data_IF_446200867441
#
_entry.id   IF_446200867441
#
_cell.length_a   1.000
_cell.length_b   1.000
_cell.length_c   1.000
_cell.angle_alpha   90.00
_cell.angle_beta   90.00
_cell.angle_gamma   90.00
#
_symmetry.space_group_name_H-M   'P 1'
#
loop_
_entity.id
_entity.type
_entity.pdbx_description
1 polymer ?
#
# COMPACT_ATOMS: atom_id res chain seq x y z
N UNK A 1 -10.19 -20.95 62.52
CA UNK A 1 -8.75 -21.17 62.20
C UNK A 1 -9.11 -21.09 60.46
N UNK A 2 -9.21 -20.09 59.88
CA UNK A 2 -8.29 -19.41 59.34
C UNK A 2 -7.54 -19.79 58.15
N UNK A 3 -8.43 -19.81 56.73
CA UNK A 3 -7.01 -19.78 55.64
C UNK A 3 -7.03 -20.85 54.80
N UNK A 4 -7.67 -21.42 53.87
CA UNK A 4 -7.08 -22.45 52.49
C UNK A 4 -8.36 -22.43 51.36
N UNK A 5 -9.02 -21.12 51.20
CA UNK A 5 -9.85 -21.30 50.18
C UNK A 5 -10.06 -20.45 49.59
N UNK A 6 -8.92 -19.43 49.03
CA UNK A 6 -8.62 -18.53 48.46
C UNK A 6 -7.61 -18.20 47.40
N UNK A 7 -7.06 -19.47 47.08
CA UNK A 7 -6.10 -19.58 46.03
C UNK A 7 -5.92 -20.90 44.83
N UNK A 8 -7.46 -20.35 44.47
CA UNK A 8 -7.66 -21.28 42.98
C UNK A 8 -8.53 -20.36 42.13
N UNK A 9 -9.19 -19.10 42.23
CA UNK A 9 -9.54 -18.25 41.45
C UNK A 9 -9.15 -16.95 40.69
N UNK A 10 -8.83 -16.96 39.63
CA UNK A 10 -8.63 -15.74 38.64
C UNK A 10 -7.02 -15.49 38.61
N UNK A 11 -6.32 -16.24 37.98
CA UNK A 11 -5.59 -15.52 37.13
C UNK A 11 -5.42 -15.60 35.36
N UNK A 12 -6.85 -15.47 35.23
CA UNK A 12 -6.72 -15.42 33.79
C UNK A 12 -5.98 -14.36 32.88
N UNK A 13 -4.87 -14.36 32.64
CA UNK A 13 -3.48 -13.73 31.93
C UNK A 13 -4.81 -13.32 30.63
N UNK A 14 -4.62 -12.04 30.80
CA UNK A 14 -5.16 -11.79 29.98
C UNK A 14 -3.96 -11.53 28.21
N UNK A 15 -3.58 -12.41 28.02
CA UNK A 15 -2.93 -12.51 26.80
C UNK A 15 -3.52 -12.19 25.97
N UNK A 16 -3.55 -10.84 25.73
CA UNK A 16 -3.94 -9.79 24.11
C UNK A 16 -3.04 -10.39 23.01
N UNK A 17 -3.54 -11.19 22.97
CA UNK A 17 -2.34 -11.13 21.19
C UNK A 17 -2.31 -9.96 20.65
N UNK A 18 -0.82 -10.14 20.56
CA UNK A 18 -0.16 -8.43 20.26
C UNK A 18 -0.15 -8.62 18.63
N UNK A 19 -1.43 -8.19 18.38
CA UNK A 19 -1.78 -7.84 16.92
C UNK A 19 -0.84 -7.55 16.57
N UNK A 20 0.20 -7.91 16.03
CA UNK A 20 1.27 -7.06 15.58
C UNK A 20 0.75 -6.52 14.19
N UNK A 21 0.33 -4.71 14.19
CA UNK A 21 0.51 -4.18 13.10
C UNK A 21 1.39 -4.09 12.50
N UNK A 22 1.42 -4.95 10.82
CA UNK A 22 2.67 -5.35 10.41
C UNK A 22 2.71 -3.78 9.34
N UNK A 23 4.17 -3.04 10.19
CA UNK A 23 4.56 -1.78 10.10
C UNK A 23 4.39 -1.95 8.45
N UNK A 24 4.36 -1.02 7.65
CA UNK A 24 3.93 -0.83 6.14
C UNK A 24 5.46 0.16 5.69
N UNK A 25 5.99 0.05 6.46
CA UNK A 25 7.30 0.37 6.48
C UNK A 25 7.42 2.21 6.70
N UNK A 26 8.15 2.99 6.98
CA UNK A 26 8.21 4.64 6.61
C UNK A 26 7.98 4.77 5.46
N UNK A 27 7.35 6.23 5.37
CA UNK A 27 7.15 6.69 3.52
C UNK A 27 8.47 7.59 3.58
N UNK A 28 8.56 7.20 2.13
CA UNK A 28 10.26 8.05 1.36
C UNK A 28 11.06 6.98 1.58
N UNK A 29 12.05 6.78 0.40
CA UNK A 29 13.14 6.89 0.34
C UNK A 29 13.61 7.12 -1.39
N UNK A 30 14.59 7.97 -1.48
CA UNK A 30 15.44 8.47 -2.64
C UNK A 30 14.35 9.62 -3.21
N UNK A 31 13.73 9.28 -4.71
CA UNK A 31 13.07 10.55 -5.24
C UNK A 31 11.43 10.40 -4.84
N UNK A 32 11.03 11.18 -3.51
CA UNK A 32 9.91 11.50 -3.67
C UNK A 32 9.75 11.14 -1.74
N UNK A 33 8.74 11.29 -1.41
CA UNK A 33 7.73 11.13 -1.44
C UNK A 33 6.98 12.56 -2.42
N UNK A 34 6.41 12.60 -3.31
CA UNK A 34 5.41 13.76 -3.66
C UNK A 34 4.09 13.43 -4.07
N UNK A 35 2.93 14.06 -3.82
CA UNK A 35 1.74 14.42 -4.06
C UNK A 35 1.11 14.46 -5.41
N UNK A 36 0.25 13.60 -5.56
CA UNK A 36 -0.41 13.46 -6.77
C UNK A 36 -1.31 14.69 -6.97
N UNK A 37 -2.02 14.96 -5.93
CA UNK A 37 -2.77 16.26 -6.07
C UNK A 37 -2.08 17.42 -6.38
N UNK A 38 -0.85 17.72 -5.83
CA UNK A 38 -0.60 18.99 -6.14
C UNK A 38 -0.22 19.19 -7.37
N UNK A 39 -0.23 20.52 -8.03
CA UNK A 39 -0.39 20.76 -9.10
C UNK A 39 2.03 20.94 -9.64
N UNK A 40 2.21 21.86 -8.86
CA UNK A 40 3.45 21.70 -8.57
C UNK A 40 4.02 20.35 -9.20
N UNK A 41 3.87 19.14 -8.18
CA UNK A 41 4.17 18.12 -8.38
C UNK A 41 3.88 17.18 -9.58
N UNK A 42 2.56 17.61 -9.90
CA UNK A 42 2.70 16.95 -10.98
C UNK A 42 3.26 17.46 -12.24
N UNK A 43 3.48 18.47 -12.41
CA UNK A 43 4.38 19.48 -13.29
C UNK A 43 5.69 19.22 -13.42
N UNK A 44 6.13 19.38 -12.70
CA UNK A 44 7.78 19.23 -12.23
C UNK A 44 8.52 17.85 -12.02
N UNK A 45 7.44 17.13 -11.31
CA UNK A 45 7.95 15.94 -10.44
C UNK A 45 7.52 14.21 -11.45
N UNK A 46 6.51 14.08 -11.46
CA UNK A 46 5.46 13.35 -12.27
C UNK A 46 5.53 12.74 -13.42
N UNK A 47 6.55 13.90 -14.61
CA UNK A 47 6.98 13.29 -15.96
C UNK A 47 8.15 12.51 -15.68
N UNK A 48 9.22 12.81 -14.40
CA UNK A 48 10.10 12.14 -14.47
C UNK A 48 9.83 10.17 -14.39
N UNK A 49 8.71 10.09 -13.17
CA UNK A 49 8.06 8.53 -12.89
C UNK A 49 7.81 8.29 -14.08
N UNK A 50 6.66 8.97 -14.36
CA UNK A 50 5.84 8.34 -15.92
C UNK A 50 6.17 7.43 -16.70
N UNK A 51 7.78 8.49 -17.41
CA UNK A 51 8.47 8.32 -18.59
C UNK A 51 9.04 7.00 -17.88
N UNK A 52 9.71 6.93 -16.92
CA UNK A 52 10.93 5.54 -16.91
C UNK A 52 10.09 4.57 -15.78
N UNK A 53 8.85 4.39 -15.35
CA UNK A 53 8.19 3.70 -14.46
C UNK A 53 6.88 3.41 -14.82
N UNK A 54 6.30 4.46 -15.32
CA UNK A 54 4.80 4.11 -15.38
C UNK A 54 3.94 4.46 -16.77
N UNK A 55 4.42 4.27 -17.47
CA UNK A 55 4.18 4.47 -19.25
C UNK A 55 2.84 3.67 -19.30
N UNK A 56 2.04 3.99 -20.22
CA UNK A 56 0.41 3.19 -20.81
C UNK A 56 0.87 2.15 -21.04
N UNK A 57 1.75 1.58 -21.05
CA UNK A 57 1.67 -0.20 -21.28
C UNK A 57 1.50 -0.68 -19.73
N UNK A 58 2.71 0.06 -18.60
CA UNK A 58 2.68 -0.43 -17.70
C UNK A 58 1.58 -0.41 -16.36
N UNK A 59 0.46 0.97 -17.16
CA UNK A 59 -0.85 0.98 -16.60
C UNK A 59 -1.99 0.13 -16.96
N UNK A 60 -1.71 -0.51 -18.22
CA UNK A 60 -2.46 -1.53 -18.86
C UNK A 60 -2.38 -2.94 -18.65
N UNK A 61 -0.72 -2.95 -17.76
CA UNK A 61 -0.72 -4.36 -17.37
C UNK A 61 -0.27 -5.19 -18.28
N UNK A 62 0.48 -4.38 -19.65
CA UNK A 62 1.08 -5.45 -20.55
C UNK A 62 2.35 -5.76 -20.63
N UNK A 63 3.09 -4.98 -20.17
CA UNK A 63 4.64 -5.25 -20.18
C UNK A 63 5.15 -4.04 -19.12
N UNK A 64 6.27 -4.95 -18.79
CA UNK A 64 7.22 -3.45 -17.50
C UNK A 64 7.76 -2.48 -18.48
N UNK A 65 8.35 -1.61 -18.08
CA UNK A 65 9.18 -0.45 -18.79
C UNK A 65 10.51 -0.70 -18.45
N UNK A 66 10.89 -0.96 -16.93
CA UNK A 66 12.19 -0.96 -16.51
C UNK A 66 12.28 -2.41 -15.89
N UNK A 67 11.57 -3.22 -16.12
CA UNK A 67 12.15 -4.12 -15.96
C UNK A 67 10.80 -5.35 -15.83
N UNK A 68 10.05 -5.74 -14.70
CA UNK A 68 8.96 -6.01 -14.05
C UNK A 68 7.45 -5.27 -13.52
N UNK A 69 6.20 -5.94 -14.46
CA UNK A 69 4.91 -4.95 -13.94
C UNK A 69 5.30 -3.96 -12.47
N UNK A 70 5.23 -5.15 -11.39
CA UNK A 70 5.06 -5.29 -10.21
C UNK A 70 6.30 -4.13 -9.66
N UNK A 71 7.37 -4.50 -10.10
CA UNK A 71 8.37 -2.97 -9.59
C UNK A 71 8.66 -1.72 -10.11
N UNK A 72 8.23 -1.97 -11.66
CA UNK A 72 7.59 -0.87 -12.13
C UNK A 72 6.61 0.30 -11.53
N UNK A 73 5.36 -0.25 -10.64
CA UNK A 73 4.43 0.39 -9.94
C UNK A 73 4.86 0.24 -8.36
N UNK A 74 5.51 -0.68 -8.01
CA UNK A 74 6.20 -0.10 -6.81
C UNK A 74 7.08 1.32 -6.85
N UNK A 75 7.83 1.15 -7.69
CA UNK A 75 8.64 2.51 -7.73
C UNK A 75 7.70 4.13 -7.96
N UNK A 76 6.96 3.70 -8.62
CA UNK A 76 5.77 4.83 -8.94
C UNK A 76 5.04 5.11 -7.42
N UNK A 77 4.60 3.90 -6.76
CA UNK A 77 3.77 4.48 -5.66
C UNK A 77 5.20 4.77 -4.41
N UNK A 78 6.22 4.68 -4.66
CA UNK A 78 7.38 5.09 -3.64
C UNK A 78 7.89 6.51 -3.48
N UNK A 79 7.96 6.90 -4.91
CA UNK A 79 8.21 8.26 -5.69
C UNK A 79 6.34 9.07 -5.41
N UNK A 80 5.44 8.49 -5.61
CA UNK A 80 4.31 9.20 -5.50
C UNK A 80 3.08 8.55 -4.87
N UNK A 81 3.06 8.18 -3.33
CA UNK A 81 2.24 6.76 -2.62
C UNK A 81 1.06 7.14 -2.49
N UNK A 82 0.31 8.40 -2.83
CA UNK A 82 -1.57 8.95 -3.99
C UNK A 82 -1.35 8.77 -5.13
N UNK A 83 -0.43 8.12 -6.09
CA UNK A 83 -0.65 8.38 -7.60
C UNK A 83 -1.60 7.29 -7.73
N UNK A 84 -2.88 7.94 -8.00
CA UNK A 84 -4.37 7.18 -8.23
C UNK A 84 -4.13 6.11 -9.48
N UNK A 85 -3.72 6.36 -10.26
CA UNK A 85 -3.41 5.19 -11.28
C UNK A 85 -2.65 3.89 -11.22
N UNK A 86 -1.73 3.98 -10.91
CA UNK A 86 -0.45 3.13 -10.03
C UNK A 86 -1.19 2.28 -8.92
N UNK A 87 -2.14 3.16 -7.85
CA UNK A 87 -2.51 2.34 -7.30
C UNK A 87 -3.70 1.44 -7.70
N UNK A 88 -4.89 1.65 -8.78
CA UNK A 88 -5.39 0.90 -9.30
C UNK A 88 -4.58 -0.22 -10.28
N UNK A 89 -3.81 0.58 -10.84
CA UNK A 89 -2.75 -1.02 -11.83
C UNK A 89 -2.15 -1.68 -10.96
N UNK A 90 -1.94 -1.63 -9.39
CA UNK A 90 -1.87 -2.62 -8.67
C UNK A 90 -2.91 -3.35 -7.88
N UNK A 91 -3.69 -2.81 -7.53
CA UNK A 91 -4.90 -3.53 -7.69
C UNK A 91 -5.11 -4.49 -8.39
N UNK A 92 -4.90 -4.34 -9.63
CA UNK A 92 -5.57 -5.35 -11.02
C UNK A 92 -4.60 -6.29 -11.54
N UNK A 93 -3.72 -5.75 -10.59
CA UNK A 93 -2.37 -6.61 -10.90
C UNK A 93 -2.14 -7.98 -10.00
N UNK A 94 -2.77 -7.09 -8.49
CA UNK A 94 -3.36 -8.66 -7.51
C UNK A 94 -3.96 -9.26 -7.76
N UNK A 95 -5.29 -8.61 -8.73
CA UNK A 95 -6.24 -9.78 -8.86
C UNK A 95 -5.92 -10.33 -9.81
N UNK A 96 -5.12 -10.23 -10.62
CA UNK A 96 -4.75 -11.05 -12.06
C UNK A 96 -3.61 -11.81 -11.95
N UNK A 97 -2.57 -11.65 -10.24
CA UNK A 97 -1.85 -12.71 -10.05
C UNK A 97 -2.68 -14.01 -8.66
N UNK A 98 -3.61 -13.72 -8.44
CA UNK A 98 -4.34 -14.35 -7.56
C UNK A 98 -3.51 -13.67 -6.06
N UNK A 99 -3.01 -12.77 -5.84
CA UNK A 99 -1.77 -12.39 -4.60
C UNK A 99 -2.29 -11.45 -4.04
N UNK A 100 -1.95 -11.68 -2.68
CA UNK A 100 -2.00 -9.66 -1.62
C UNK A 100 -0.88 -9.12 -1.77
N UNK A 101 0.36 -10.01 -2.68
CA UNK A 101 1.61 -9.35 -2.79
C UNK A 101 1.78 -9.25 -3.77
N UNK A 102 1.34 -8.92 -5.35
CA UNK A 102 2.44 -9.04 -6.44
C UNK A 102 3.38 -9.26 -6.93
N UNK A 103 4.03 -9.74 -7.84
CA UNK A 103 5.30 -9.94 -8.00
C UNK A 103 6.50 -8.78 -8.16
N UNK A 104 7.73 -8.69 -7.69
CA UNK A 104 8.00 -7.64 -7.44
C UNK A 104 7.98 -6.50 -6.49
N UNK A 105 6.58 -6.95 -5.82
CA UNK A 105 6.42 -5.40 -4.96
C UNK A 105 6.87 -5.51 -3.71
N UNK A 106 7.97 -4.38 -3.08
CA UNK A 106 8.07 -4.78 -1.57
C UNK A 106 6.91 -4.96 -0.95
N UNK A 107 5.81 -4.18 -0.74
CA UNK A 107 4.67 -4.59 0.12
C UNK A 107 3.58 -5.04 -0.64
N UNK A 108 2.79 -5.72 0.42
CA UNK A 108 1.48 -6.03 -0.13
C UNK A 108 0.26 -5.00 -0.25
N UNK A 109 -0.66 -5.30 -1.35
CA UNK A 109 -1.82 -3.83 -1.96
C UNK A 109 -2.25 -3.34 -0.38
N UNK A 110 -2.47 -3.92 0.88
CA UNK A 110 -2.95 -3.29 1.87
C UNK A 110 -1.90 -2.33 2.42
N UNK A 111 -0.73 -2.46 2.53
CA UNK A 111 -0.18 -1.72 2.97
C UNK A 111 0.57 -0.40 1.99
N UNK A 112 0.73 -0.62 0.44
CA UNK A 112 0.17 0.50 -0.29
C UNK A 112 -0.48 1.43 -0.29
N UNK A 113 -1.87 0.95 0.08
CA UNK A 113 -3.15 1.56 0.54
C UNK A 113 -2.93 2.12 1.95
N UNK A 114 -2.39 1.31 3.01
CA UNK A 114 -2.62 2.61 4.16
C UNK A 114 -1.30 3.32 4.01
N UNK A 115 0.07 3.41 3.78
CA UNK A 115 1.13 4.05 2.73
C UNK A 115 0.60 5.18 2.27
N UNK A 116 -0.46 5.48 1.46
CA UNK A 116 -0.95 6.03 0.32
C UNK A 116 -2.16 6.97 1.43
N UNK A 117 -2.75 6.68 2.57
CA UNK A 117 -3.68 7.20 3.23
C UNK A 117 -3.04 7.79 4.35
N UNK A 118 -1.62 7.30 4.87
CA UNK A 118 -0.73 7.83 6.10
C UNK A 118 -0.79 9.36 5.06
N UNK A 119 -0.10 9.49 3.85
CA UNK A 119 0.54 10.37 3.31
C UNK A 119 -0.48 11.28 2.86
N UNK A 120 -1.95 10.61 2.29
CA UNK A 120 -2.54 12.54 2.06
C UNK A 120 -4.14 11.61 2.31
N UNK A 121 -4.46 11.72 3.79
CA UNK A 121 -5.08 11.29 4.31
C UNK A 121 -6.62 11.87 3.94
N UNK A 122 -6.55 13.06 2.93
CA UNK A 122 -7.63 13.82 2.79
C UNK A 122 -7.95 13.26 1.50
N UNK A 123 -7.39 12.84 0.51
CA UNK A 123 -7.00 12.41 -0.95
C UNK A 123 -8.48 11.56 -0.81
N UNK A 124 -9.31 11.66 -0.92
CA UNK A 124 -10.59 10.68 -1.14
C UNK A 124 -10.83 9.69 -2.31
N UNK A 125 -9.87 10.14 -3.25
CA UNK A 125 -9.13 8.63 -4.23
C UNK A 125 -9.25 7.85 -4.03
N UNK A 126 -7.77 8.24 -2.47
CA UNK A 126 -7.42 7.05 -2.33
C UNK A 126 -8.25 6.06 -1.26
N UNK A 127 -9.10 6.27 -0.83
CA UNK A 127 -9.87 5.77 0.19
C UNK A 127 -11.39 4.73 -0.94
N UNK A 128 -11.69 5.94 -2.05
CA UNK A 128 -12.21 4.69 -3.17
C UNK A 128 -11.66 3.35 -3.75
N UNK A 129 -10.24 3.74 -4.10
CA UNK A 129 -9.74 2.90 -5.01
C UNK A 129 -9.39 1.84 -3.74
N UNK A 130 -9.29 1.49 -2.61
CA UNK A 130 -9.16 0.69 -1.72
C UNK A 130 -10.19 -0.47 -1.59
N UNK A 131 -11.31 1.03 -1.33
CA UNK A 131 -12.60 0.46 -1.38
C UNK A 131 -13.14 -0.47 -2.92
N UNK A 132 -12.41 -0.13 -3.83
CA UNK A 132 -12.67 -0.41 -5.34
C UNK A 132 -12.29 -1.77 -5.45
N UNK A 133 -10.58 -2.26 -4.38
CA UNK A 133 -9.57 -3.25 -4.24
C UNK A 133 -10.75 -3.92 -3.62
N UNK A 134 -11.17 -4.00 -2.83
CA UNK A 134 -11.95 -4.62 -2.20
C UNK A 134 -13.13 -5.11 -2.80
N UNK A 135 -13.90 -4.13 -3.48
CA UNK A 135 -15.01 -4.72 -4.43
C UNK A 135 -14.57 -5.78 -5.07
N UNK A 136 -13.10 -6.15 -6.08
CA UNK A 136 -13.14 -6.79 -6.87
C UNK A 136 -12.36 -8.49 -6.27
N UNK A 137 -12.13 -8.16 -4.97
CA UNK A 137 -11.76 -9.74 -4.27
C UNK A 137 -13.02 -10.32 -4.19
N UNK A 138 -14.42 -10.03 -3.72
CA UNK A 138 -15.65 -10.26 -3.46
C UNK A 138 -16.49 -10.27 -2.27
#
# INVERSE_FOLDING_TARGET
MKAIWILLGLVLLLVVPAVWAQSCGSLGDGYGPYDYTNAEHREERLPIVTRAHFTPQVERLERGQSGHLGGDIDYTLRAFPNHHRALDAMSRLAVREDTHKPSNMRYTVRCWFHRAKEFAPDDGMVWMLEGMHHHRLG
#
